data_IF_634182058133
#
_entry.id   IF_634182058133
#
_cell.length_a   1.000
_cell.length_b   1.000
_cell.length_c   1.000
_cell.angle_alpha   90.00
_cell.angle_beta   90.00
_cell.angle_gamma   90.00
#
_symmetry.space_group_name_H-M   'P 1'
#
loop_
_entity.id
_entity.type
_entity.pdbx_description
1 polymer ?
#
# COMPACT_ATOMS: atom_id res chain seq x y z
N UNK A 1 64.66 16.65 4.24
CA UNK A 1 65.97 17.01 5.03
C UNK A 1 66.73 15.69 5.66
N UNK A 2 65.83 14.86 6.01
CA UNK A 2 66.15 14.01 7.11
C UNK A 2 66.12 12.74 6.85
N UNK A 3 65.67 11.96 5.52
CA UNK A 3 65.82 10.32 5.03
C UNK A 3 67.12 10.55 4.71
N UNK A 4 67.85 11.36 4.12
CA UNK A 4 69.61 10.88 3.27
C UNK A 4 70.62 10.74 4.74
N UNK A 5 70.60 11.70 5.62
CA UNK A 5 71.56 11.30 6.96
C UNK A 5 71.12 10.14 7.42
N UNK A 6 70.09 9.47 7.91
CA UNK A 6 69.68 7.99 8.19
C UNK A 6 70.35 7.13 7.43
N UNK A 7 70.12 7.28 6.24
CA UNK A 7 70.61 6.16 5.65
C UNK A 7 71.98 6.22 5.08
N UNK A 8 73.13 6.83 5.66
CA UNK A 8 74.46 7.75 5.32
C UNK A 8 74.91 7.01 6.90
N UNK A 9 73.82 7.28 8.14
CA UNK A 9 74.44 6.93 9.51
C UNK A 9 74.57 5.41 9.33
N UNK A 10 73.13 4.38 8.89
CA UNK A 10 73.83 3.19 8.55
C UNK A 10 74.47 2.14 7.85
N UNK A 11 74.79 3.16 6.89
CA UNK A 11 75.80 2.66 5.64
C UNK A 11 77.15 2.77 6.60
N UNK A 12 77.63 3.91 7.46
CA UNK A 12 78.65 4.17 8.10
C UNK A 12 78.72 2.73 8.88
N UNK A 13 78.00 2.35 10.14
CA UNK A 13 77.56 1.17 10.92
C UNK A 13 77.90 -0.09 10.66
N UNK A 14 77.64 -0.22 9.23
CA UNK A 14 77.27 -1.80 9.39
C UNK A 14 78.86 -2.31 9.18
N UNK A 15 80.09 -1.77 8.55
CA UNK A 15 81.09 -2.50 9.07
C UNK A 15 82.01 -3.24 10.37
N UNK A 16 81.30 -2.44 11.26
CA UNK A 16 81.37 -2.98 12.83
C UNK A 16 80.59 -3.69 13.62
N UNK A 17 80.07 -3.94 12.97
CA UNK A 17 78.96 -5.26 13.18
C UNK A 17 79.48 -6.43 13.33
N UNK A 18 79.54 -7.35 14.58
CA UNK A 18 80.24 -8.73 14.51
C UNK A 18 79.63 -9.51 14.07
N UNK A 19 80.06 -10.26 12.67
CA UNK A 19 79.35 -11.15 11.63
C UNK A 19 79.11 -12.03 12.66
N UNK A 20 77.76 -12.97 12.52
CA UNK A 20 77.86 -14.78 13.73
C UNK A 20 78.05 -15.09 13.13
N UNK A 21 79.44 -16.20 13.77
CA UNK A 21 79.51 -17.07 13.75
C UNK A 21 79.19 -18.44 13.32
N UNK A 22 78.58 -19.07 11.81
CA UNK A 22 77.96 -20.50 11.60
C UNK A 22 78.90 -21.75 12.70
N UNK A 23 77.93 -22.29 13.47
CA UNK A 23 77.97 -22.96 14.12
C UNK A 23 77.19 -24.41 13.46
N UNK A 24 77.66 -25.78 13.35
CA UNK A 24 77.01 -26.67 12.50
C UNK A 24 75.67 -27.84 13.21
N UNK A 25 75.20 -27.10 14.35
CA UNK A 25 74.18 -27.64 14.63
C UNK A 25 72.62 -27.08 14.60
N UNK A 26 71.64 -27.76 14.29
CA UNK A 26 70.31 -27.23 14.15
C UNK A 26 69.74 -26.66 15.15
N UNK A 27 69.68 -25.54 15.78
CA UNK A 27 68.78 -24.69 16.95
C UNK A 27 67.38 -25.53 17.19
N UNK A 28 67.37 -26.05 18.22
CA UNK A 28 65.87 -26.43 18.70
C UNK A 28 64.85 -25.64 18.87
N UNK A 29 64.66 -24.64 18.07
CA UNK A 29 63.57 -23.65 18.26
C UNK A 29 62.77 -22.95 16.98
N UNK A 30 62.40 -23.91 16.00
CA UNK A 30 61.14 -23.67 14.98
C UNK A 30 59.74 -23.70 15.80
N UNK A 31 59.83 -22.88 16.94
CA UNK A 31 58.51 -22.43 16.65
C UNK A 31 57.92 -20.99 16.99
N UNK A 32 57.35 -20.70 16.12
CA UNK A 32 56.93 -18.84 16.06
C UNK A 32 56.63 -18.52 17.13
N UNK A 33 57.95 -17.53 17.67
CA UNK A 33 57.18 -16.50 18.95
C UNK A 33 56.26 -16.47 19.13
N UNK A 34 55.62 -16.87 19.92
CA UNK A 34 54.73 -15.98 20.48
C UNK A 34 54.23 -14.53 20.94
N UNK A 35 53.53 -14.16 19.81
CA UNK A 35 53.68 -12.61 19.69
C UNK A 35 53.19 -12.49 21.52
N UNK A 36 53.81 -11.59 21.83
CA UNK A 36 53.90 -10.58 22.68
C UNK A 36 51.94 -10.03 22.84
N UNK A 37 51.43 -9.94 23.79
CA UNK A 37 50.01 -9.65 23.80
C UNK A 37 50.14 -8.05 23.36
N UNK A 38 49.64 -7.37 22.34
CA UNK A 38 49.96 -6.28 21.56
C UNK A 38 50.02 -5.19 22.82
N UNK A 39 50.74 -4.50 23.38
CA UNK A 39 51.01 -3.35 24.06
C UNK A 39 49.81 -2.40 23.86
N UNK A 40 49.08 -1.49 24.93
CA UNK A 40 48.03 -0.69 24.90
C UNK A 40 48.05 0.48 23.42
N UNK A 41 49.46 0.75 23.74
CA UNK A 41 50.26 1.40 22.18
C UNK A 41 49.76 1.10 20.92
N UNK A 42 49.92 -0.34 20.75
CA UNK A 42 50.03 -1.04 19.06
C UNK A 42 48.33 -1.37 18.80
N UNK A 43 47.48 -1.32 20.36
CA UNK A 43 46.46 -1.89 20.13
C UNK A 43 45.79 -0.44 19.43
N UNK A 44 46.39 0.78 20.31
CA UNK A 44 45.75 2.12 19.99
C UNK A 44 46.20 2.67 18.24
N UNK A 45 47.39 2.41 18.48
CA UNK A 45 48.20 2.25 16.62
C UNK A 45 46.87 1.51 15.73
N UNK A 46 46.90 0.47 15.84
CA UNK A 46 45.92 -0.49 15.12
C UNK A 46 44.15 0.30 15.13
N UNK A 47 43.82 0.56 16.20
CA UNK A 47 42.56 1.13 16.05
C UNK A 47 42.86 2.77 15.54
N UNK A 48 43.78 3.57 15.50
CA UNK A 48 43.96 4.60 14.83
C UNK A 48 43.99 4.08 12.89
N UNK A 49 44.54 3.35 12.50
CA UNK A 49 44.84 2.95 11.34
C UNK A 49 43.14 2.41 10.72
N UNK A 50 42.59 1.76 11.84
CA UNK A 50 41.53 1.21 11.50
C UNK A 50 40.44 2.17 11.01
N UNK A 51 40.22 3.84 12.18
CA UNK A 51 39.56 4.66 12.08
C UNK A 51 39.97 5.40 10.80
N UNK A 52 41.24 5.66 10.28
CA UNK A 52 42.23 6.53 9.49
C UNK A 52 41.03 5.40 8.03
N UNK A 53 41.28 4.39 7.96
CA UNK A 53 40.53 3.51 6.81
C UNK A 53 39.32 3.93 7.17
N UNK A 54 38.46 3.73 8.17
CA UNK A 54 36.88 3.79 8.51
C UNK A 54 36.66 5.33 7.40
N UNK A 55 37.23 6.50 8.11
CA UNK A 55 37.19 7.62 7.33
C UNK A 55 37.64 8.08 6.00
N UNK A 56 38.50 7.48 5.72
CA UNK A 56 39.08 7.39 4.24
C UNK A 56 37.64 6.97 3.25
N UNK A 57 36.79 5.43 3.77
CA UNK A 57 35.93 4.70 3.38
C UNK A 57 34.54 5.62 3.58
N UNK A 58 35.07 6.35 4.59
CA UNK A 58 33.79 7.17 4.41
C UNK A 58 33.87 8.39 3.93
N UNK A 59 34.58 9.18 3.47
CA UNK A 59 34.90 10.12 2.33
C UNK A 59 34.67 9.84 1.54
N UNK A 60 35.04 8.56 1.14
CA UNK A 60 34.60 8.07 -0.08
C UNK A 60 33.46 7.89 -0.44
N UNK A 61 32.63 7.12 0.10
CA UNK A 61 31.13 7.28 0.06
C UNK A 61 30.43 8.41 0.28
N UNK A 62 30.72 9.52 1.11
CA UNK A 62 30.71 10.65 1.17
C UNK A 62 30.85 11.37 -0.43
N UNK A 63 31.90 11.66 -0.87
CA UNK A 63 32.39 12.02 -2.07
C UNK A 63 31.30 11.44 -3.42
N UNK A 64 31.28 10.21 -3.04
CA UNK A 64 30.53 9.58 -4.48
C UNK A 64 28.91 10.19 -4.00
N UNK A 65 28.10 10.62 -2.23
CA UNK A 65 26.91 10.73 -2.16
C UNK A 65 26.73 12.41 -2.59
N UNK A 66 27.76 13.54 -2.79
CA UNK A 66 27.95 14.60 -2.96
C UNK A 66 28.53 14.56 -4.34
N UNK A 67 28.45 13.81 -5.35
CA UNK A 67 28.55 13.63 -6.55
C UNK A 67 30.64 14.35 -7.10
N UNK A 68 31.22 14.50 -5.78
CA UNK A 68 32.87 15.01 -6.60
C UNK A 68 33.39 13.91 -7.19
N UNK A 69 32.97 12.65 -7.35
CA UNK A 69 33.47 12.14 -8.59
C UNK A 69 32.27 11.23 -9.40
N UNK A 70 32.15 11.88 -9.90
CA UNK A 70 30.96 11.50 -10.86
C UNK A 70 30.33 12.66 -12.05
N UNK A 71 29.93 12.32 -13.32
CA UNK A 71 29.71 13.40 -14.27
C UNK A 71 28.83 14.65 -13.57
N UNK A 72 28.92 15.56 -14.06
CA UNK A 72 28.37 16.97 -13.39
C UNK A 72 27.15 16.96 -13.78
N UNK A 73 25.91 16.92 -12.74
CA UNK A 73 24.74 16.45 -12.92
C UNK A 73 24.20 18.07 -12.64
N UNK A 74 23.20 18.29 -13.83
CA UNK A 74 22.87 19.70 -13.80
C UNK A 74 22.26 20.25 -12.94
N UNK A 75 21.70 19.23 -11.69
CA UNK A 75 21.10 19.32 -10.16
C UNK A 75 22.06 20.04 -9.33
N UNK A 76 23.18 20.26 -9.31
CA UNK A 76 23.97 20.35 -8.17
C UNK A 76 23.74 21.82 -7.73
N UNK A 77 23.67 21.98 -6.40
CA UNK A 77 24.26 23.62 -5.87
C UNK A 77 24.65 24.15 -7.14
N UNK A 78 24.30 25.43 -7.60
CA UNK A 78 25.68 26.25 -8.20
C UNK A 78 24.91 27.61 -7.53
N UNK A 79 26.27 28.04 -7.33
CA UNK A 79 26.98 29.68 -7.12
C UNK A 79 26.81 30.82 -8.50
N UNK A 80 25.12 31.14 -8.33
CA UNK A 80 24.74 32.67 -9.36
C UNK A 80 25.45 33.80 -8.59
N UNK A 81 26.51 34.40 -8.96
CA UNK A 81 26.58 35.94 -8.58
C UNK A 81 26.98 35.91 -7.01
N UNK A 82 26.93 35.16 -6.03
CA UNK A 82 27.20 34.61 -4.89
C UNK A 82 25.59 34.85 -4.33
N UNK A 83 24.64 33.89 -4.91
CA UNK A 83 23.88 32.92 -4.26
C UNK A 83 24.11 31.62 -4.43
N UNK A 84 24.00 30.74 -3.72
CA UNK A 84 23.54 29.35 -3.79
C UNK A 84 22.62 29.01 -4.17
N UNK A 85 22.24 28.68 -5.35
CA UNK A 85 21.00 27.95 -6.03
C UNK A 85 20.76 26.89 -6.13
N UNK A 86 20.12 26.38 -4.95
CA UNK A 86 19.86 24.89 -5.35
C UNK A 86 18.11 24.80 -5.99
N UNK A 87 17.94 24.46 -6.95
CA UNK A 87 17.30 24.42 -8.11
C UNK A 87 16.38 22.79 -7.63
N UNK A 88 15.44 22.97 -6.77
CA UNK A 88 14.63 21.56 -6.23
C UNK A 88 13.50 21.53 -7.52
N UNK A 89 12.86 22.53 -8.08
CA UNK A 89 11.60 22.12 -9.23
C UNK A 89 11.74 21.33 -10.05
N UNK A 90 13.46 20.78 -10.05
CA UNK A 90 13.28 19.24 -10.47
C UNK A 90 13.20 18.26 -9.79
N UNK A 91 12.60 18.28 -9.27
CA UNK A 91 12.61 16.33 -8.45
C UNK A 91 12.29 15.39 -9.60
N UNK A 92 14.00 15.10 -10.17
CA UNK A 92 13.43 13.92 -11.00
C UNK A 92 13.05 13.09 -9.82
N UNK A 93 12.20 12.66 -8.89
CA UNK A 93 11.54 11.28 -8.72
C UNK A 93 11.47 10.99 -10.28
N UNK A 94 11.46 10.15 -10.87
CA UNK A 94 10.88 9.39 -12.28
C UNK A 94 9.70 9.00 -11.44
N UNK A 95 8.61 9.33 -12.27
CA UNK A 95 7.31 9.12 -11.76
C UNK A 95 7.56 7.56 -11.63
N UNK A 96 7.79 6.27 -12.10
CA UNK A 96 7.97 5.67 -12.49
C UNK A 96 9.61 4.71 -12.23
N UNK A 97 9.86 3.98 -11.08
CA UNK A 97 10.89 3.44 -11.13
C UNK A 97 10.96 2.00 -11.42
N UNK A 98 11.86 1.48 -12.51
CA UNK A 98 11.53 0.19 -12.59
C UNK A 98 11.73 -0.91 -11.73
N UNK A 99 12.48 -0.72 -10.85
CA UNK A 99 12.70 -1.72 -9.47
C UNK A 99 11.65 -1.78 -8.73
N UNK A 100 10.32 -1.03 -8.80
CA UNK A 100 9.08 -1.01 -8.60
C UNK A 100 8.12 -1.46 -8.97
N UNK A 101 8.44 -2.01 -10.51
CA UNK A 101 7.30 -2.30 -11.09
C UNK A 101 6.78 -3.86 -10.90
N UNK A 102 7.42 -4.77 -10.49
CA UNK A 102 6.80 -5.85 -9.73
C UNK A 102 6.02 -5.25 -8.81
N UNK A 103 6.13 -4.92 -7.81
CA UNK A 103 5.54 -4.68 -6.35
C UNK A 103 4.43 -4.02 -6.70
N UNK A 104 4.17 -2.88 -7.84
CA UNK A 104 3.08 -2.19 -8.36
C UNK A 104 2.49 -2.94 -9.37
N UNK A 105 3.08 -3.90 -10.11
CA UNK A 105 1.62 -5.00 -10.63
C UNK A 105 1.21 -5.76 -9.75
N UNK A 106 1.78 -6.62 -8.87
CA UNK A 106 1.22 -6.65 -7.66
C UNK A 106 -0.02 -6.32 -6.78
N UNK A 107 0.24 -5.20 -6.52
CA UNK A 107 -0.58 -4.28 -5.92
C UNK A 107 -1.73 -3.58 -6.89
N UNK A 108 -1.90 -3.57 -7.85
CA UNK A 108 -2.65 -2.99 -9.00
C UNK A 108 -3.70 -4.37 -9.14
N UNK A 109 -3.27 -5.33 -9.46
CA UNK A 109 -4.01 -6.94 -9.50
C UNK A 109 -4.74 -6.93 -8.27
N UNK A 110 -4.32 -6.45 -6.86
CA UNK A 110 -4.96 -6.87 -5.73
C UNK A 110 -6.06 -5.76 -5.62
N UNK A 111 -5.67 -4.65 -6.22
CA UNK A 111 -6.36 -3.19 -5.98
C UNK A 111 -7.11 -3.75 -6.70
N UNK A 112 -7.24 -3.56 -8.14
CA UNK A 112 -8.34 -4.01 -8.91
C UNK A 112 -9.52 -5.24 -8.41
N UNK A 113 -8.97 -6.44 -7.87
CA UNK A 113 -9.98 -7.77 -7.13
C UNK A 113 -10.81 -6.95 -6.39
N UNK A 114 -10.20 -5.73 -5.18
CA UNK A 114 -10.88 -5.49 -4.32
C UNK A 114 -11.65 -4.21 -5.02
N UNK A 115 -11.92 -3.71 -5.81
CA UNK A 115 -12.33 -2.62 -6.78
C UNK A 115 -13.54 -3.78 -7.30
N UNK A 116 -13.71 -4.64 -7.68
CA UNK A 116 -14.39 -5.60 -8.20
C UNK A 116 -15.69 -5.84 -7.49
N UNK A 117 -14.73 -6.35 -6.66
CA UNK A 117 -16.22 -7.77 -5.70
C UNK A 117 -15.55 -7.71 -4.45
N UNK A 118 -15.61 -6.68 -2.92
CA UNK A 118 -15.25 -6.78 -2.37
C UNK A 118 -15.90 -7.10 -0.87
N UNK A 119 -17.57 -7.09 -1.56
CA UNK A 119 -18.78 -7.50 -0.66
C UNK A 119 -19.01 -9.26 -0.78
N UNK A 120 -19.24 -9.45 0.37
CA UNK A 120 -19.92 -11.27 0.29
C UNK A 120 -21.34 -10.53 0.91
N UNK A 121 -22.45 -11.41 0.37
CA UNK A 121 -23.91 -10.99 1.34
C UNK A 121 -24.89 -11.93 1.75
N UNK A 122 -25.12 -12.28 2.35
CA UNK A 122 -26.22 -13.18 2.63
C UNK A 122 -27.68 -12.56 2.90
N UNK A 123 -28.71 -13.17 2.06
CA UNK A 123 -29.79 -12.67 2.05
C UNK A 123 -30.64 -13.59 2.24
N UNK A 124 -31.45 -13.28 3.37
CA UNK A 124 -32.42 -14.12 4.00
C UNK A 124 -33.99 -14.03 2.98
N UNK A 125 -34.80 -15.05 3.75
CA UNK A 125 -35.85 -15.05 2.79
C UNK A 125 -37.07 -13.95 3.46
N UNK A 126 -37.28 -13.04 2.29
CA UNK A 126 -38.11 -11.88 3.23
C UNK A 126 -39.50 -12.45 4.29
N UNK A 127 -40.13 -11.59 4.90
CA UNK A 127 -41.24 -11.94 5.81
C UNK A 127 -42.25 -11.08 5.57
N UNK A 128 -43.64 -11.67 5.15
CA UNK A 128 -44.74 -10.95 4.66
C UNK A 128 -45.54 -10.81 6.04
N UNK A 129 -45.47 -9.77 6.31
CA UNK A 129 -46.80 -9.36 7.51
C UNK A 129 -47.56 -9.05 7.21
N UNK A 130 -48.88 -9.23 7.48
CA UNK A 130 -50.11 -8.79 7.43
C UNK A 130 -50.64 -8.17 8.68
N UNK A 131 -50.85 -6.41 7.69
CA UNK A 131 -52.00 -5.90 8.97
C UNK A 131 -53.31 -6.66 8.80
N UNK A 132 -53.62 -6.16 10.51
CA UNK A 132 -55.07 -6.80 10.55
C UNK A 132 -55.81 -6.29 10.47
N UNK A 133 -55.59 -4.37 10.18
CA UNK A 133 -56.40 -3.56 9.75
C UNK A 133 -56.69 -2.80 8.52
N UNK A 134 -55.49 -3.32 7.56
CA UNK A 134 -55.41 -2.57 5.92
C UNK A 134 -55.04 -4.28 5.53
N UNK A 135 -56.45 -4.90 5.28
CA UNK A 135 -56.35 -6.94 4.32
C UNK A 135 -55.87 -6.11 2.70
N UNK A 136 -55.52 -5.19 2.08
CA UNK A 136 -55.25 -5.16 1.19
C UNK A 136 -53.64 -4.88 1.06
N UNK A 137 -52.92 -4.86 2.22
CA UNK A 137 -51.29 -4.49 2.09
C UNK A 137 -50.58 -5.21 2.76
N UNK A 138 -49.40 -5.80 2.35
CA UNK A 138 -48.35 -6.66 2.97
C UNK A 138 -47.24 -5.63 3.49
N UNK A 139 -46.77 -5.42 4.72
CA UNK A 139 -45.81 -5.08 5.05
C UNK A 139 -44.57 -6.10 5.07
N UNK A 140 -43.75 -5.56 4.25
CA UNK A 140 -42.54 -6.70 3.57
C UNK A 140 -40.82 -6.54 4.26
N UNK A 141 -40.53 -7.66 5.00
CA UNK A 141 -39.26 -7.51 5.95
C UNK A 141 -37.84 -8.06 5.44
N UNK A 142 -37.18 -7.44 4.91
CA UNK A 142 -36.40 -8.13 3.56
C UNK A 142 -34.49 -8.15 4.58
N UNK A 143 -34.17 -9.14 5.44
CA UNK A 143 -33.00 -8.82 5.93
C UNK A 143 -31.59 -8.97 5.16
N UNK A 144 -30.87 -8.34 5.12
CA UNK A 144 -29.54 -8.48 4.20
C UNK A 144 -28.37 -8.30 5.36
N UNK A 145 -27.16 -9.29 5.55
CA UNK A 145 -26.26 -9.18 6.11
C UNK A 145 -25.08 -8.70 4.86
N UNK A 146 -24.25 -7.59 5.06
CA UNK A 146 -23.16 -7.30 3.71
C UNK A 146 -21.98 -7.20 5.39
N UNK A 147 -20.97 -7.39 4.56
CA UNK A 147 -19.88 -7.84 4.75
C UNK A 147 -18.46 -8.32 3.83
N UNK A 148 -17.24 -7.64 4.49
CA UNK A 148 -16.37 -7.78 3.14
C UNK A 148 -15.71 -9.49 3.25
N UNK A 149 -15.74 -9.27 2.19
CA UNK A 149 -15.21 -11.00 2.21
C UNK A 149 -13.64 -11.15 2.67
N UNK A 150 -14.04 -12.35 3.35
CA UNK A 150 -12.60 -12.87 4.06
C UNK A 150 -11.11 -12.95 3.54
N UNK A 151 -11.39 -13.43 1.70
CA UNK A 151 -10.00 -13.44 0.87
C UNK A 151 -9.30 -11.85 0.74
N UNK A 152 -10.31 -10.92 0.77
CA UNK A 152 -9.72 -9.53 0.59
C UNK A 152 -9.07 -9.14 1.24
N UNK A 153 -8.80 -9.45 2.46
CA UNK A 153 -8.03 -9.08 3.97
C UNK A 153 -6.92 -9.90 3.75
N UNK A 154 -7.08 -11.08 3.60
CA UNK A 154 -6.10 -12.22 3.48
C UNK A 154 -5.14 -11.90 1.95
N UNK A 155 -5.27 -11.69 0.74
CA UNK A 155 -4.95 -10.99 -0.18
C UNK A 155 -4.38 -9.96 -0.05
N UNK A 156 -4.76 -8.92 0.65
CA UNK A 156 -3.93 -7.46 0.97
C UNK A 156 -3.05 -8.01 2.02
N UNK A 157 -3.63 -8.65 3.16
CA UNK A 157 -1.84 -9.37 3.86
C UNK A 157 -1.20 -10.35 3.78
N UNK A 158 -0.85 -10.55 2.55
CA UNK A 158 -0.33 -11.86 1.66
C UNK A 158 0.54 -11.55 0.64
N UNK A 159 -0.08 -10.18 -0.20
CA UNK A 159 0.66 -9.99 -1.55
C UNK A 159 0.80 -9.08 -2.18
N UNK A 160 1.34 -7.79 -0.74
CA UNK A 160 1.94 -6.39 -0.68
C UNK A 160 2.63 -6.02 0.48
N UNK A 161 4.58 -5.94 -0.13
CA UNK A 161 4.84 -5.48 0.86
C UNK A 161 4.45 -3.98 1.27
N UNK A 162 3.78 -3.64 2.65
CA UNK A 162 3.06 -2.86 2.66
C UNK A 162 4.20 -1.70 3.34
N UNK A 163 4.21 -0.94 3.05
CA UNK A 163 4.70 0.53 4.12
C UNK A 163 4.52 0.58 5.41
N UNK A 164 3.67 0.19 5.90
CA UNK A 164 2.33 0.50 7.47
C UNK A 164 0.92 -0.05 7.13
N UNK A 165 1.24 -1.03 8.96
CA UNK A 165 -0.25 -1.31 8.93
C UNK A 165 -0.94 -0.49 10.16
N UNK A 166 -2.08 -0.11 10.12
CA UNK A 166 -2.36 0.56 11.16
C UNK A 166 -3.64 -0.26 11.74
N UNK A 167 -4.11 -0.89 12.71
CA UNK A 167 -5.38 -1.44 13.20
C UNK A 167 -5.78 -1.19 14.19
N UNK A 168 -6.87 -0.97 14.66
CA UNK A 168 -7.84 0.46 15.46
C UNK A 168 -9.02 -0.62 15.07
N UNK A 169 -9.55 -1.53 16.44
CA UNK A 169 -10.19 -2.28 16.36
C UNK A 169 -10.52 -2.96 15.44
N UNK A 170 -11.83 -2.76 14.25
CA UNK A 170 -12.43 -3.31 13.29
C UNK A 170 -11.91 -2.48 11.57
N UNK A 171 -11.31 -1.61 11.96
CA UNK A 171 -10.49 -1.14 11.17
C UNK A 171 -8.90 -1.14 10.80
N UNK A 172 -9.06 -1.39 9.47
CA UNK A 172 -7.62 -1.51 9.03
C UNK A 172 -7.40 -1.10 7.94
N UNK A 173 -5.81 -0.36 8.35
CA UNK A 173 -5.67 0.85 7.08
C UNK A 173 -4.21 0.66 6.62
N UNK A 174 -4.07 0.37 5.56
CA UNK A 174 -2.64 -0.26 4.26
C UNK A 174 -2.26 1.05 4.00
N UNK A 175 -0.96 1.41 4.19
CA UNK A 175 -0.03 2.19 3.49
C UNK A 175 1.00 1.91 2.44
N UNK A 176 0.89 2.91 1.45
CA UNK A 176 1.65 2.14 0.39
C UNK A 176 2.34 3.88 0.27
N UNK A 177 4.03 3.36 -0.19
CA UNK A 177 4.35 4.80 -0.41
C UNK A 177 5.12 4.61 -2.13
N UNK A 178 5.60 5.84 -2.60
CA UNK A 178 6.05 5.73 -3.57
C UNK A 178 8.16 5.44 -4.00
N UNK A 179 8.39 4.86 -2.34
CA UNK A 179 9.53 4.55 -2.57
C UNK A 179 9.46 3.29 -2.57
N UNK A 180 8.57 2.49 -2.35
CA UNK A 180 8.44 0.85 -2.69
C UNK A 180 7.29 0.23 -4.20
N UNK A 181 6.88 1.30 -4.64
CA UNK A 181 5.46 1.07 -5.25
C UNK A 181 5.52 2.43 -6.30
N UNK A 182 4.77 2.08 -8.10
CA UNK A 182 4.70 3.02 -8.65
C UNK A 182 3.13 3.17 -8.27
N UNK A 183 2.70 4.33 -8.67
CA UNK A 183 1.12 5.17 -8.93
C UNK A 183 0.73 5.56 -9.72
N UNK A 184 0.18 4.43 -10.75
CA UNK A 184 -0.02 5.12 -12.42
C UNK A 184 -0.97 5.85 -12.03
N UNK A 185 -1.26 6.42 -13.67
CA UNK A 185 -2.30 7.59 -13.88
C UNK A 185 -3.48 6.74 -13.64
N UNK A 186 -3.95 5.61 -14.06
CA UNK A 186 -5.40 4.80 -14.25
C UNK A 186 -5.98 4.70 -12.54
N UNK A 187 -5.16 4.28 -12.21
CA UNK A 187 -5.38 3.41 -10.46
C UNK A 187 -5.78 4.83 -9.38
N UNK A 188 -4.85 5.57 -10.23
CA UNK A 188 -5.10 7.06 -8.98
C UNK A 188 -6.48 7.85 -8.90
N UNK A 189 -6.96 7.75 -10.74
CA UNK A 189 -7.49 8.77 -11.31
C UNK A 189 -9.31 8.00 -10.82
N UNK A 190 -9.07 6.56 -11.06
CA UNK A 190 -10.32 5.37 -10.72
C UNK A 190 -10.60 5.85 -8.86
N UNK A 191 -9.56 6.26 -8.16
CA UNK A 191 -9.81 6.66 -6.93
C UNK A 191 -9.97 8.14 -6.81
N UNK A 192 -9.69 8.93 -7.52
CA UNK A 192 -10.10 9.51 -7.14
C UNK A 192 -11.21 10.25 -7.99
N UNK A 193 -11.80 9.67 -9.06
CA UNK A 193 -13.34 9.87 -9.19
C UNK A 193 -13.83 8.66 -8.75
N UNK A 194 -13.57 8.21 -7.53
CA UNK A 194 -14.43 7.48 -6.98
C UNK A 194 -15.37 6.15 -7.53
N UNK A 195 -14.66 5.61 -8.78
CA UNK A 195 -15.05 4.48 -9.40
C UNK A 195 -15.31 3.21 -9.28
N UNK A 196 -14.27 3.14 -7.70
CA UNK A 196 -14.43 1.58 -7.28
C UNK A 196 -16.07 1.86 -6.00
N UNK A 197 -16.39 2.83 -6.28
CA UNK A 197 -17.80 2.80 -5.41
C UNK A 197 -18.99 2.22 -5.56
N UNK A 198 -19.33 1.58 -4.98
CA UNK A 198 -20.83 0.29 -5.33
C UNK A 198 -21.74 0.67 -4.65
N UNK A 199 -22.93 0.94 -4.69
CA UNK A 199 -24.20 0.86 -4.57
C UNK A 199 -25.23 -0.13 -4.45
N UNK A 200 -25.63 -1.60 -3.44
CA UNK A 200 -26.58 -2.33 -3.49
C UNK A 200 -27.87 -2.03 -4.15
N UNK A 201 -28.25 -3.04 -5.36
CA UNK A 201 -29.68 -2.82 -5.65
C UNK A 201 -30.25 -4.34 -5.99
N UNK A 202 -31.33 -3.69 -4.93
CA UNK A 202 -32.13 -5.02 -4.50
C UNK A 202 -33.21 -5.21 -5.63
N UNK A 203 -33.87 -6.41 -6.56
CA UNK A 203 -34.54 -6.31 -7.40
C UNK A 203 -35.78 -7.98 -6.78
N UNK A 204 -36.85 -7.64 -6.31
CA UNK A 204 -37.90 -8.57 -6.10
C UNK A 204 -38.29 -9.09 -7.52
N UNK A 205 -38.48 -9.96 -7.94
CA UNK A 205 -38.92 -10.48 -9.58
C UNK A 205 -39.99 -11.39 -9.31
N UNK A 206 -40.81 -11.33 -10.68
CA UNK A 206 -41.85 -12.36 -10.67
C UNK A 206 -41.47 -14.14 -11.34
N UNK A 207 -42.09 -14.96 -11.91
CA UNK A 207 -41.55 -16.03 -12.07
C UNK A 207 -40.51 -15.83 -13.47
N UNK A 208 -41.25 -14.59 -14.34
CA UNK A 208 -40.45 -14.48 -15.89
C UNK A 208 -39.06 -13.42 -15.19
N UNK A 209 -38.56 -13.50 -14.34
CA UNK A 209 -37.64 -12.36 -14.13
C UNK A 209 -38.11 -10.73 -14.10
N UNK A 210 -38.88 -10.13 -14.16
CA UNK A 210 -39.15 -9.27 -14.42
C UNK A 210 -39.62 -8.47 -13.19
N UNK A 211 -38.79 -7.25 -12.88
CA UNK A 211 -38.23 -6.48 -11.65
C UNK A 211 -40.12 -6.14 -11.35
N UNK A 212 -40.55 -6.68 -10.23
CA UNK A 212 -41.66 -5.91 -9.55
C UNK A 212 -41.46 -4.75 -8.29
N UNK A 213 -39.98 -4.75 -7.64
CA UNK A 213 -39.90 -3.75 -6.13
C UNK A 213 -37.92 -3.89 -7.05
N UNK A 214 -37.45 -2.54 -6.93
CA UNK A 214 -36.36 -2.26 -6.91
C UNK A 214 -36.24 -1.51 -5.53
N UNK A 215 -35.45 -1.76 -4.67
CA UNK A 215 -35.22 -1.27 -3.60
C UNK A 215 -33.25 -0.95 -4.09
N UNK A 216 -33.05 0.66 -3.75
CA UNK A 216 -31.58 1.04 -3.75
C UNK A 216 -31.48 1.56 -2.55
N UNK A 217 -30.19 1.25 -2.22
CA UNK A 217 -29.59 1.67 -1.08
C UNK A 217 -28.62 2.96 -0.84
N UNK A 218 -28.62 4.23 -1.34
CA UNK A 218 -28.10 4.83 -1.83
C UNK A 218 -28.28 6.24 -1.20
N UNK A 219 -27.02 6.78 -0.45
CA UNK A 219 -26.85 8.30 -0.08
C UNK A 219 -27.21 9.54 -0.79
N UNK A 220 -27.43 9.36 -2.48
CA UNK A 220 -27.78 10.04 -2.86
C UNK A 220 -29.55 10.44 -3.17
N UNK A 221 -29.15 12.10 -2.89
CA UNK A 221 -30.71 12.57 -2.19
C UNK A 221 -31.62 12.99 -3.42
N UNK A 222 -30.82 13.05 -4.24
CA UNK A 222 -31.90 12.94 -6.07
C UNK A 222 -32.81 12.21 -6.70
N UNK A 223 -31.67 10.46 -5.88
CA UNK A 223 -32.34 9.42 -6.18
C UNK A 223 -33.63 8.88 -5.46
N UNK A 224 -33.66 9.58 -4.02
CA UNK A 224 -34.66 9.36 -3.20
C UNK A 224 -36.14 9.94 -3.63
N UNK A 225 -35.89 10.80 -4.40
CA UNK A 225 -36.94 11.59 -5.10
C UNK A 225 -37.36 11.08 -6.45
N UNK A 226 -37.21 9.65 -6.99
CA UNK A 226 -37.31 9.15 -8.07
C UNK A 226 -38.61 8.38 -7.93
N UNK A 227 -39.41 8.06 -9.35
CA UNK A 227 -40.90 7.53 -9.02
C UNK A 227 -40.80 6.57 -10.00
N UNK A 228 -41.88 5.83 -10.40
CA UNK A 228 -42.35 4.74 -11.23
C UNK A 228 -43.41 4.45 -11.49
N UNK A 229 -43.88 4.77 -12.46
CA UNK A 229 -45.25 4.13 -12.77
C UNK A 229 -45.10 2.51 -13.39
N UNK A 230 -44.14 1.92 -13.33
CA UNK A 230 -44.26 0.28 -13.67
C UNK A 230 -43.69 -0.18 -12.93
N UNK A 231 -42.48 0.17 -11.55
CA UNK A 231 -42.09 -0.82 -11.19
C UNK A 231 -42.29 -0.34 -9.35
N UNK A 232 -42.37 -0.66 -8.15
CA UNK A 232 -42.34 -0.12 -6.57
C UNK A 232 -40.59 0.26 -6.69
N UNK A 233 -40.51 1.69 -6.81
CA UNK A 233 -39.05 2.10 -6.40
C UNK A 233 -39.45 2.17 -4.54
N UNK A 234 -38.27 1.63 -3.91
CA UNK A 234 -37.61 1.93 -3.20
C UNK A 234 -36.49 2.21 -2.13
N UNK A 235 -36.08 3.85 -1.91
CA UNK A 235 -34.50 4.49 -2.06
C UNK A 235 -34.65 3.97 -0.49
N UNK A 236 -33.47 3.77 0.15
CA UNK A 236 -32.91 3.89 1.13
C UNK A 236 -31.55 4.25 1.69
N UNK A 237 -31.10 4.39 2.93
CA UNK A 237 -29.75 4.73 3.07
C UNK A 237 -29.27 3.93 4.35
N UNK A 238 -28.84 2.89 3.75
CA UNK A 238 -28.61 2.34 5.47
C UNK A 238 -27.21 1.12 5.51
N UNK A 239 -27.27 1.17 3.94
CA UNK A 239 -25.88 0.68 3.49
C UNK A 239 -24.90 1.55 3.81
N UNK A 240 -23.39 1.35 4.50
CA UNK A 240 -22.10 1.72 4.34
C UNK A 240 -21.37 1.06 4.11
N UNK A 241 -20.09 1.34 2.45
CA UNK A 241 -19.11 0.85 2.49
C UNK A 241 -18.03 0.44 3.36
N UNK A 242 -17.42 -0.46 3.42
CA UNK A 242 -16.76 -1.03 4.27
C UNK A 242 -15.25 -0.71 3.79
N UNK A 243 -14.94 0.01 2.53
CA UNK A 243 -13.72 0.14 2.03
C UNK A 243 -13.87 0.78 1.80
N UNK A 244 -12.54 1.69 1.90
CA UNK A 244 -11.91 3.10 1.14
C UNK A 244 -10.69 3.47 0.68
N UNK A 245 -10.73 4.25 -0.55
CA UNK A 245 -9.03 4.54 -1.20
C UNK A 245 -8.58 5.86 -0.89
N UNK A 246 -7.73 5.87 -0.83
CA UNK A 246 -7.07 7.22 -0.78
C UNK A 246 -5.52 7.18 -1.77
N UNK A 247 -5.71 8.20 -2.07
CA UNK A 247 -3.89 8.47 -3.27
C UNK A 247 -3.98 9.74 -3.57
N UNK A 248 -2.96 10.07 -2.69
CA UNK A 248 -1.75 11.37 -3.22
C UNK A 248 -0.67 11.34 -3.85
N UNK A 249 -0.14 12.36 -4.00
CA UNK A 249 1.07 12.59 -4.88
C UNK A 249 2.37 11.35 -4.29
N UNK A 250 2.18 10.87 -3.45
CA UNK A 250 3.58 10.09 -2.45
C UNK A 250 2.80 9.21 -1.90
N UNK A 251 1.75 8.97 -1.63
CA UNK A 251 1.32 7.49 0.05
C UNK A 251 -0.49 7.03 -1.32
N UNK A 252 -0.34 6.14 -1.15
CA UNK A 252 -1.66 5.54 -1.05
C UNK A 252 -2.18 4.65 0.44
N UNK A 253 -3.27 4.75 0.37
CA UNK A 253 -4.29 4.14 1.45
C UNK A 253 -5.04 3.46 1.21
N UNK A 254 -5.34 1.98 1.90
CA UNK A 254 -6.82 1.28 1.86
C UNK A 254 -6.92 1.11 3.28
N UNK A 255 -8.22 1.57 3.30
CA UNK A 255 -9.22 0.72 4.45
C UNK A 255 -10.53 0.59 4.78
N UNK A 256 -10.25 -0.64 5.59
CA UNK A 256 -11.06 -1.84 5.34
C UNK A 256 -11.42 -1.90 6.34
N UNK A 257 -13.08 -2.07 6.82
CA UNK A 257 -13.64 -2.08 8.15
C UNK A 257 -14.31 -3.64 8.13
N UNK A 258 -13.56 -4.24 8.78
CA UNK A 258 -14.24 -5.95 9.20
C UNK A 258 -15.31 -5.88 10.11
N UNK A 259 -16.41 -5.79 9.73
CA UNK A 259 -17.67 -5.74 10.46
C UNK A 259 -18.67 -6.38 9.38
N UNK A 260 -19.91 -6.79 10.14
CA UNK A 260 -21.05 -7.38 9.45
C UNK A 260 -22.27 -6.32 9.94
N UNK A 261 -22.50 -5.94 8.58
CA UNK A 261 -23.75 -4.64 8.88
C UNK A 261 -24.74 -5.58 8.14
N UNK A 262 -26.02 -5.89 9.46
CA UNK A 262 -27.26 -6.23 9.59
C UNK A 262 -28.65 -5.26 9.13
N UNK A 263 -29.00 -5.53 7.66
CA UNK A 263 -29.79 -4.43 7.40
C UNK A 263 -31.22 -5.03 6.89
N UNK A 264 -32.18 -4.39 7.29
CA UNK A 264 -33.69 -4.28 7.72
C UNK A 264 -34.35 -3.61 6.53
N UNK A 265 -34.54 -4.24 5.51
CA UNK A 265 -35.87 -3.00 4.64
C UNK A 265 -36.49 -3.67 5.19
N UNK A 266 -37.89 -2.52 5.80
CA UNK A 266 -39.09 -2.50 5.66
C UNK A 266 -39.96 -1.56 5.00
N UNK A 267 -41.29 -2.21 4.09
CA UNK A 267 -41.71 -1.23 3.34
C UNK A 267 -43.03 -1.98 3.08
N UNK A 268 -44.06 -1.18 2.54
CA UNK A 268 -45.78 -1.35 2.19
C UNK A 268 -45.79 -1.85 0.80
N UNK A 269 -46.36 -2.76 0.13
CA UNK A 269 -46.74 -3.63 -1.11
C UNK A 269 -48.21 -4.14 -1.12
N UNK A 270 -49.07 -4.10 -2.40
CA UNK A 270 -50.20 -4.66 -2.32
C UNK A 270 -50.03 -6.29 -2.55
N UNK A 271 -51.25 -7.02 -1.89
CA UNK A 271 -50.99 -8.33 -2.01
C UNK A 271 -50.90 -8.87 -2.95
N UNK A 272 -51.07 -8.64 -4.27
CA UNK A 272 -51.40 -9.16 -5.44
C UNK A 272 -49.70 -8.94 -6.02
N UNK A 273 -49.30 -8.08 -5.94
CA UNK A 273 -47.99 -8.01 -6.34
C UNK A 273 -46.88 -8.58 -5.50
N UNK A 274 -46.76 -8.77 -3.75
CA UNK A 274 -46.45 -9.97 -3.24
C UNK A 274 -46.57 -11.13 -3.25
N UNK A 275 -47.71 -11.52 -3.75
CA UNK A 275 -47.73 -12.86 -4.19
C UNK A 275 -47.35 -13.10 -5.91
N UNK A 276 -46.81 -12.17 -6.49
CA UNK A 276 -46.45 -12.42 -7.57
C UNK A 276 -44.90 -12.77 -7.64
N UNK A 277 -43.59 -12.22 -6.50
CA UNK A 277 -42.88 -12.60 -5.92
C UNK A 277 -42.21 -13.76 -5.94
N UNK A 278 -41.72 -14.02 -6.70
CA UNK A 278 -40.68 -15.59 -7.01
C UNK A 278 -39.54 -15.66 -6.99
N UNK A 279 -38.76 -14.98 -7.23
CA UNK A 279 -37.27 -14.40 -6.82
C UNK A 279 -36.66 -13.45 -6.02
N UNK A 280 -35.46 -13.21 -5.68
CA UNK A 280 -35.03 -12.19 -5.08
C UNK A 280 -33.26 -11.90 -5.94
N UNK A 281 -32.78 -10.57 -6.01
CA UNK A 281 -31.58 -10.54 -6.47
C UNK A 281 -30.38 -9.38 -6.07
N UNK A 282 -29.65 -9.15 -5.49
CA UNK A 282 -29.07 -7.95 -5.13
C UNK A 282 -27.74 -8.30 -6.13
N UNK A 283 -27.58 -6.97 -6.63
CA UNK A 283 -26.33 -6.73 -7.42
C UNK A 283 -26.07 -5.07 -6.82
N UNK A 284 -24.36 -5.40 -6.81
CA UNK A 284 -23.93 -3.88 -6.86
C UNK A 284 -23.84 -2.91 -8.02
N UNK A 285 -24.43 -2.22 -8.34
CA UNK A 285 -23.83 -1.40 -9.05
C UNK A 285 -23.01 -0.27 -8.88
N UNK A 286 -22.42 -0.01 -9.89
CA UNK A 286 -21.29 1.16 -10.07
C UNK A 286 -21.61 2.56 -9.53
N UNK A 287 -21.43 3.32 -8.32
CA UNK A 287 -22.24 4.56 -8.40
C UNK A 287 -22.29 5.36 -9.62
N UNK A 288 -21.51 5.72 -10.17
CA UNK A 288 -21.25 5.90 -11.92
C UNK A 288 -22.66 5.65 -12.61
N UNK A 289 -22.60 4.62 -13.10
CA UNK A 289 -23.38 4.06 -13.69
C UNK A 289 -24.91 3.46 -12.91
N UNK A 290 -25.41 3.87 -11.71
CA UNK A 290 -26.66 3.61 -11.33
C UNK A 290 -27.68 4.28 -11.97
N UNK A 291 -27.48 5.49 -12.26
CA UNK A 291 -28.86 6.42 -13.09
C UNK A 291 -29.17 5.95 -14.17
N UNK A 292 -28.25 5.58 -14.81
CA UNK A 292 -28.48 4.35 -16.25
C UNK A 292 -28.45 3.62 -16.02
N UNK A 293 -28.16 2.54 -15.65
CA UNK A 293 -29.26 1.25 -14.57
C UNK A 293 -30.45 1.68 -14.31
N UNK A 294 -30.47 2.18 -13.40
CA UNK A 294 -32.25 2.77 -13.13
C UNK A 294 -32.83 3.33 -14.10
N UNK A 295 -32.77 4.14 -14.75
CA UNK A 295 -33.44 4.56 -16.09
C UNK A 295 -33.68 3.45 -16.76
N UNK A 296 -33.43 2.16 -17.17
CA UNK A 296 -33.66 1.48 -17.74
C UNK A 296 -34.88 0.42 -17.02
N UNK A 297 -34.89 0.48 -15.50
CA UNK A 297 -35.89 -0.36 -14.98
C UNK A 297 -36.75 1.05 -14.40
N UNK A 298 -36.76 1.61 -14.51
CA UNK A 298 -37.89 2.25 -14.11
C UNK A 298 -38.90 3.07 -15.01
#
# INVERSE_FOLDING_TARGET
INRSLRESINTMMTPYLPKPAKNPYPTLTEGKRMREPPSYAEKAINMSSAIDLAIDELEKELDISIGARGEVSDKDLKEDNGEWVLDFSKDNYEDNRSENDLNTTMMIDVLNNLMESPYQVKLDRPQFNYDSNNKKEFQVVLNVDYKLKGNVIKDMLKSLPYSGLKQDGSLTVFYFNKDKYNFPADISKKIQLGEYRTIPVIQLQDSNQRPLVVIVDTADKALHDLTSNKIIYKPFHFFSPLMNFTVGGWSMQVALETVDIPVEYIFNMDVTTANSISRISLKFIPENELNTYLGKLL
#
